data_IF_417682895822
#
_entry.id   IF_417682895822
#
_cell.length_a   1.000
_cell.length_b   1.000
_cell.length_c   1.000
_cell.angle_alpha   90.00
_cell.angle_beta   90.00
_cell.angle_gamma   90.00
#
_symmetry.space_group_name_H-M   'P 1'
#
loop_
_entity.id
_entity.type
_entity.pdbx_description
1 polymer ?
#
# COMPACT_ATOMS: atom_id res chain seq x y z
N UNK A 1 -0.49 -6.01 14.63
CA UNK A 1 -1.27 -6.20 13.89
C UNK A 1 -1.84 -7.48 14.11
N UNK A 2 -3.48 -7.25 14.35
CA UNK A 2 -4.44 -7.98 15.19
C UNK A 2 -4.68 -8.64 14.24
N UNK A 3 -4.52 -10.55 14.48
CA UNK A 3 -5.10 -10.98 13.88
C UNK A 3 -6.86 -11.37 14.12
N UNK A 4 -7.78 -11.26 13.33
CA UNK A 4 -9.06 -11.07 13.83
C UNK A 4 -9.53 -12.57 13.27
N UNK A 5 -10.07 -12.94 14.43
CA UNK A 5 -10.85 -14.24 14.39
C UNK A 5 -11.84 -13.79 14.12
N UNK A 6 -12.89 -14.72 13.44
CA UNK A 6 -14.17 -14.93 13.36
C UNK A 6 -14.59 -15.46 14.74
N UNK A 7 -15.80 -14.86 14.96
CA UNK A 7 -16.52 -14.72 16.27
C UNK A 7 -17.24 -16.31 16.14
N UNK A 8 -17.44 -17.00 14.92
CA UNK A 8 -18.09 -18.21 14.65
C UNK A 8 -17.07 -19.38 14.19
N UNK A 9 -15.69 -19.40 13.60
CA UNK A 9 -15.28 -19.81 13.33
C UNK A 9 -13.57 -19.79 13.71
N UNK A 10 -12.76 -20.31 14.44
CA UNK A 10 -12.03 -19.86 15.06
C UNK A 10 -10.68 -20.41 13.87
N UNK A 11 -10.35 -19.28 13.23
CA UNK A 11 -9.50 -19.28 11.74
C UNK A 11 -8.05 -19.58 12.55
N UNK A 12 -7.64 -20.64 12.29
CA UNK A 12 -6.00 -21.03 12.73
C UNK A 12 -5.09 -20.27 12.08
N UNK A 13 -4.20 -20.59 12.45
CA UNK A 13 -2.70 -19.78 11.82
C UNK A 13 -1.97 -20.59 10.63
N UNK A 14 -2.40 -21.76 10.59
CA UNK A 14 -2.27 -22.40 9.60
C UNK A 14 -3.53 -22.37 8.26
N UNK A 15 -4.39 -23.03 9.04
CA UNK A 15 -5.45 -22.23 7.76
C UNK A 15 -5.38 -20.88 7.29
N UNK A 16 -4.70 -19.79 7.79
CA UNK A 16 -4.21 -18.39 7.09
C UNK A 16 -2.87 -18.92 6.37
N UNK A 17 -1.72 -19.75 6.57
CA UNK A 17 -0.94 -19.87 5.77
C UNK A 17 -1.10 -21.16 4.91
N UNK A 18 -2.54 -21.63 5.08
CA UNK A 18 -3.16 -22.18 3.53
C UNK A 18 -3.28 -21.86 2.57
N UNK A 19 -3.88 -20.00 2.62
CA UNK A 19 -4.20 -19.12 1.79
C UNK A 19 -3.06 -18.42 1.58
N UNK A 20 -1.79 -18.79 2.24
CA UNK A 20 -0.74 -17.92 1.43
C UNK A 20 -0.82 -16.61 2.24
N UNK A 21 -1.98 -16.09 3.36
CA UNK A 21 -2.22 -14.64 4.30
C UNK A 21 -1.14 -14.63 5.44
N UNK A 22 -0.56 -15.55 5.64
CA UNK A 22 0.54 -15.72 6.56
C UNK A 22 1.98 -16.58 6.53
N UNK A 23 3.02 -15.68 6.45
CA UNK A 23 4.30 -15.95 6.50
C UNK A 23 4.75 -16.23 8.10
N UNK A 24 6.01 -17.08 7.62
CA UNK A 24 6.66 -16.84 9.49
C UNK A 24 6.79 -15.85 10.39
N UNK A 25 6.65 -14.37 9.69
CA UNK A 25 6.85 -12.96 10.51
C UNK A 25 5.29 -12.82 10.96
N UNK A 26 3.73 -12.98 9.63
CA UNK A 26 2.88 -12.54 10.63
C UNK A 26 1.74 -12.42 9.07
N UNK A 27 0.50 -11.75 9.26
CA UNK A 27 -0.23 -11.58 8.20
C UNK A 27 0.20 -10.59 6.82
N UNK A 28 1.44 -11.34 5.87
CA UNK A 28 2.15 -10.65 4.75
C UNK A 28 2.14 -11.56 3.86
N UNK A 29 2.05 -11.63 2.94
CA UNK A 29 2.48 -12.66 1.84
C UNK A 29 3.70 -13.15 1.71
N UNK A 30 3.63 -14.23 1.78
CA UNK A 30 4.60 -15.28 0.35
C UNK A 30 6.14 -14.36 0.68
N UNK A 31 7.06 -14.79 0.95
CA UNK A 31 8.20 -14.69 0.79
C UNK A 31 8.85 -14.75 -0.94
N UNK A 32 9.26 -13.52 -1.51
CA UNK A 32 9.25 -13.67 -2.48
C UNK A 32 8.77 -12.89 -3.69
N UNK A 33 7.09 -12.67 -3.34
CA UNK A 33 6.29 -12.00 -4.07
C UNK A 33 6.60 -10.13 -4.04
N UNK A 34 6.28 -9.91 -4.91
CA UNK A 34 6.20 -8.07 -4.71
C UNK A 34 4.74 -7.75 -3.60
N UNK A 35 5.65 -6.77 -3.00
CA UNK A 35 3.97 -6.49 -2.05
C UNK A 35 3.67 -4.85 -2.52
N UNK A 36 2.66 -4.53 -3.31
CA UNK A 36 2.09 -3.58 -3.68
C UNK A 36 0.86 -3.09 -2.55
N UNK A 37 0.81 -2.04 -2.16
CA UNK A 37 0.27 -1.64 -0.87
C UNK A 37 -0.96 0.06 -1.82
N UNK A 38 -1.90 0.30 -1.92
CA UNK A 38 -2.75 1.84 -2.29
C UNK A 38 -3.34 1.71 -1.00
N UNK A 39 -2.85 2.92 0.22
CA UNK A 39 -3.62 3.25 1.33
C UNK A 39 -3.76 4.81 0.87
N UNK A 40 -4.92 4.44 1.37
CA UNK A 40 -6.12 6.05 0.97
C UNK A 40 -7.51 6.02 1.67
N UNK A 41 -7.13 7.67 1.96
CA UNK A 41 -8.25 8.21 3.36
C UNK A 41 -7.97 9.32 3.65
N UNK A 42 -8.69 10.13 3.96
CA UNK A 42 -8.99 11.92 4.40
C UNK A 42 -7.29 11.80 5.43
N UNK A 43 -7.13 13.22 5.72
CA UNK A 43 -5.76 13.24 6.25
C UNK A 43 -6.45 13.13 8.32
N UNK A 44 -5.19 12.42 8.83
CA UNK A 44 -5.79 12.37 9.68
C UNK A 44 -6.33 11.00 10.15
N UNK A 45 -6.03 10.28 9.20
CA UNK A 45 -7.09 8.56 9.10
C UNK A 45 -6.20 7.61 9.56
N UNK A 46 -4.88 7.74 9.65
CA UNK A 46 -4.27 7.04 10.24
C UNK A 46 -3.06 5.72 9.01
N UNK A 47 -2.83 6.53 7.38
CA UNK A 47 -2.16 6.52 6.45
C UNK A 47 -0.80 6.05 6.95
N UNK A 48 0.11 6.74 7.35
CA UNK A 48 1.02 6.90 8.17
C UNK A 48 1.48 6.23 9.11
N UNK A 49 0.61 6.17 9.90
CA UNK A 49 0.59 4.81 10.72
C UNK A 49 0.67 3.06 10.43
N UNK A 50 -0.36 3.14 9.82
CA UNK A 50 -0.46 2.10 8.91
C UNK A 50 0.83 1.82 7.63
N UNK A 51 0.96 2.34 7.36
CA UNK A 51 2.77 2.64 6.29
C UNK A 51 3.51 1.88 7.50
N UNK A 52 3.69 2.78 8.65
CA UNK A 52 4.79 3.12 8.99
C UNK A 52 4.58 0.66 9.97
N UNK A 53 4.01 0.43 10.28
CA UNK A 53 3.19 -1.02 10.97
C UNK A 53 3.52 -1.76 9.43
N UNK A 54 3.28 -1.71 8.46
CA UNK A 54 4.13 -2.61 7.09
C UNK A 54 5.49 -2.18 7.28
N UNK A 55 6.21 -1.33 7.24
CA UNK A 55 7.41 -1.15 6.76
C UNK A 55 8.03 -1.61 8.18
N UNK A 56 7.70 -1.82 9.32
CA UNK A 56 8.49 -2.11 10.97
C UNK A 56 7.93 -3.85 10.45
N UNK A 57 7.63 -4.84 9.41
CA UNK A 57 7.63 -6.06 9.15
C UNK A 57 8.85 -6.26 8.32
N UNK A 58 9.92 -5.26 7.72
CA UNK A 58 10.61 -5.37 6.92
C UNK A 58 11.77 -4.80 7.60
N UNK A 59 12.54 -4.77 8.73
CA UNK A 59 13.39 -3.91 9.26
C UNK A 59 14.81 -3.52 8.26
N UNK A 60 15.09 -4.93 7.99
CA UNK A 60 16.31 -4.81 6.98
C UNK A 60 16.05 -4.56 5.52
N UNK A 61 14.92 -4.45 4.96
CA UNK A 61 14.81 -3.69 3.90
C UNK A 61 15.13 -2.48 3.85
N UNK A 62 15.60 -1.91 2.12
CA UNK A 62 16.04 -0.43 2.62
C UNK A 62 14.54 0.09 1.71
N UNK A 63 14.55 1.03 2.48
CA UNK A 63 13.17 2.17 2.55
C UNK A 63 13.52 3.60 1.84
N UNK A 64 12.81 3.60 0.50
CA UNK A 64 12.88 4.97 -0.06
C UNK A 64 11.50 5.59 0.02
N UNK A 65 11.75 7.15 0.60
CA UNK A 65 10.99 8.29 0.92
C UNK A 65 10.39 8.94 -0.24
N UNK A 66 8.97 9.08 -1.24
CA UNK A 66 9.03 10.06 -2.18
C UNK A 66 8.18 11.12 -1.45
N UNK A 67 8.24 12.21 -1.28
CA UNK A 67 7.23 13.05 -0.54
C UNK A 67 7.44 14.31 -0.56
N UNK A 68 6.57 15.04 -0.55
CA UNK A 68 6.83 16.83 -0.95
C UNK A 68 6.90 17.50 0.85
N UNK A 69 6.65 16.57 1.27
CA UNK A 69 5.91 16.81 3.14
C UNK A 69 7.83 16.81 3.40
N UNK A 70 7.74 18.18 3.95
CA UNK A 70 9.58 18.37 4.32
C UNK A 70 9.74 18.51 5.94
N UNK A 71 8.79 18.48 6.96
CA UNK A 71 8.91 17.65 7.92
C UNK A 71 8.83 15.97 8.26
N UNK A 72 9.57 15.63 9.08
CA UNK A 72 9.35 14.30 9.07
C UNK A 72 7.80 13.97 9.93
N UNK A 73 7.05 12.74 9.56
CA UNK A 73 5.70 12.75 9.93
C UNK A 73 6.15 11.52 10.99
N UNK A 74 5.68 11.49 12.35
CA UNK A 74 5.71 11.65 13.61
C UNK A 74 5.11 9.94 13.73
N UNK A 75 4.53 9.19 12.69
CA UNK A 75 4.34 7.88 12.13
C UNK A 75 6.00 7.25 11.61
N UNK A 76 7.15 7.91 11.15
CA UNK A 76 8.03 7.80 10.34
C UNK A 76 8.96 7.50 11.74
N UNK A 77 8.85 7.88 13.07
CA UNK A 77 10.28 8.62 13.83
C UNK A 77 11.03 7.35 13.55
N UNK A 78 10.64 6.32 13.88
CA UNK A 78 11.60 4.99 14.21
C UNK A 78 11.93 4.59 12.77
N UNK A 79 11.62 4.85 11.36
CA UNK A 79 12.15 4.26 10.20
C UNK A 79 13.17 4.92 9.76
N UNK A 80 14.15 4.27 9.40
CA UNK A 80 14.90 4.75 8.03
C UNK A 80 14.68 4.92 7.11
N UNK A 81 14.53 5.89 6.77
CA UNK A 81 14.37 6.28 4.85
C UNK A 81 15.37 6.87 4.03
N UNK A 82 15.79 6.25 2.86
CA UNK A 82 16.52 7.18 1.99
C UNK A 82 15.57 8.17 1.28
N UNK A 83 15.62 9.56 1.70
CA UNK A 83 14.15 10.57 0.99
C UNK A 83 15.23 10.65 0.01
N UNK A 84 14.25 10.61 -1.28
CA UNK A 84 14.15 11.31 -2.26
C UNK A 84 14.05 12.27 -3.27
N UNK A 85 14.69 12.76 -3.93
CA UNK A 85 14.42 14.71 -3.81
C UNK A 85 13.44 14.50 -5.17
N UNK A 86 12.33 15.03 -5.51
CA UNK A 86 11.44 15.13 -6.22
C UNK A 86 11.46 16.14 -6.78
N UNK A 87 12.72 16.34 -7.93
CA UNK A 87 12.80 17.20 -8.47
C UNK A 87 12.72 16.75 -9.56
N UNK A 88 12.48 17.33 -10.94
CA UNK A 88 12.44 17.22 -12.54
C UNK A 88 13.69 16.01 -12.93
N UNK A 89 15.02 16.50 -12.51
CA UNK A 89 16.57 16.26 -12.93
C UNK A 89 16.76 15.03 -12.41
N UNK A 90 16.29 14.92 -11.12
CA UNK A 90 16.54 13.80 -10.27
C UNK A 90 15.58 12.29 -10.81
N UNK A 91 14.26 12.47 -10.49
CA UNK A 91 13.51 11.40 -11.18
C UNK A 91 13.57 11.45 -12.48
N UNK A 92 13.66 12.37 -13.70
CA UNK A 92 14.37 11.76 -14.91
C UNK A 92 15.76 11.14 -15.27
N UNK A 93 16.56 10.78 -13.87
CA UNK A 93 17.68 9.84 -14.03
C UNK A 93 17.47 8.21 -13.17
N UNK A 94 16.64 8.52 -12.44
CA UNK A 94 15.94 7.65 -10.99
C UNK A 94 15.33 6.07 -12.17
N UNK A 95 16.52 5.02 -12.11
CA UNK A 95 16.21 3.94 -12.89
C UNK A 95 15.04 2.64 -12.07
N UNK A 96 14.93 1.79 -11.78
CA UNK A 96 14.77 0.64 -10.91
C UNK A 96 16.02 -0.24 -10.71
N UNK A 97 17.17 -0.31 -11.53
CA UNK A 97 18.48 -0.46 -11.39
C UNK A 97 18.81 0.40 -9.93
N UNK A 98 18.84 1.80 -10.17
CA UNK A 98 19.33 2.23 -9.13
C UNK A 98 18.57 2.46 -7.52
N UNK A 99 17.48 1.59 -7.65
CA UNK A 99 16.37 1.06 -6.61
C UNK A 99 16.88 -0.17 -6.07
N UNK A 100 17.07 -1.05 -6.21
CA UNK A 100 17.49 -2.41 -6.24
C UNK A 100 19.35 -2.84 -6.35
N UNK A 101 19.90 -1.49 -6.38
CA UNK A 101 21.47 -1.66 -6.44
C UNK A 101 21.82 -2.52 -5.02
N UNK A 102 21.25 -2.56 -3.96
CA UNK A 102 21.84 -2.75 -2.74
C UNK A 102 20.63 -3.70 -2.31
N UNK A 103 19.88 -4.47 -2.84
CA UNK A 103 19.18 -5.54 -2.41
C UNK A 103 17.21 -4.86 -2.86
N UNK A 104 16.76 -6.03 -1.93
CA UNK A 104 15.42 -5.86 -2.29
C UNK A 104 14.74 -4.17 -0.96
N UNK A 105 13.64 -3.44 -1.79
CA UNK A 105 13.62 -2.58 -1.41
C UNK A 105 11.98 -1.98 -1.12
N UNK A 106 11.50 -0.86 -0.63
CA UNK A 106 10.28 -0.30 -0.39
C UNK A 106 10.51 0.85 -1.06
N UNK A 107 9.75 1.30 -1.71
CA UNK A 107 9.35 2.53 -2.05
C UNK A 107 7.79 3.20 -1.69
N UNK A 108 7.90 3.76 -0.72
CA UNK A 108 6.98 4.69 -0.18
C UNK A 108 6.41 6.46 -1.15
N UNK A 109 5.31 6.10 -1.68
CA UNK A 109 5.06 7.24 -2.43
C UNK A 109 3.80 8.24 -1.54
N UNK A 110 4.42 8.92 -0.71
CA UNK A 110 3.84 9.50 -0.09
C UNK A 110 2.67 11.14 -0.58
N UNK A 111 1.21 10.72 -0.14
CA UNK A 111 0.39 11.79 -0.61
C UNK A 111 0.32 12.44 -2.12
N UNK A 112 0.74 11.37 -3.16
CA UNK A 112 0.82 11.71 -4.08
C UNK A 112 0.07 12.80 -4.95
N UNK A 113 -1.72 12.55 -4.58
CA UNK A 113 -2.28 13.49 -5.08
C UNK A 113 -2.19 14.88 -4.87
N UNK A 114 -1.42 15.02 -4.00
CA UNK A 114 -0.86 16.55 -3.53
C UNK A 114 0.12 17.52 -3.75
N UNK A 115 0.86 16.53 -5.08
CA UNK A 115 1.98 17.35 -5.76
C UNK A 115 1.54 18.22 -6.83
N UNK A 116 1.74 19.61 -6.49
CA UNK A 116 1.53 20.74 -7.15
C UNK A 116 2.42 20.73 -8.73
N UNK A 117 2.84 20.33 -9.03
CA UNK A 117 4.15 20.73 -9.74
C UNK A 117 3.65 19.66 -11.06
N UNK A 118 3.32 19.67 -11.82
CA UNK A 118 2.75 18.62 -12.86
C UNK A 118 3.45 17.68 -13.87
N UNK A 119 4.79 18.76 -14.05
CA UNK A 119 5.63 17.95 -14.02
C UNK A 119 6.63 16.53 -13.85
N UNK A 120 6.79 17.02 -12.25
CA UNK A 120 7.19 16.22 -11.10
C UNK A 120 6.09 14.95 -10.73
N UNK A 121 4.62 15.57 -10.95
CA UNK A 121 3.62 14.77 -10.66
C UNK A 121 3.38 13.69 -11.79
N UNK A 122 3.87 14.01 -12.81
CA UNK A 122 3.74 13.47 -14.38
C UNK A 122 5.28 12.09 -13.90
N UNK A 123 6.36 12.49 -14.08
CA UNK A 123 7.26 11.86 -13.90
C UNK A 123 7.29 11.02 -12.30
N UNK A 124 6.74 10.86 -11.53
CA UNK A 124 6.30 10.00 -10.50
C UNK A 124 5.29 9.32 -10.59
N UNK A 125 4.06 9.57 -11.48
CA UNK A 125 2.93 8.44 -11.77
C UNK A 125 3.84 7.15 -13.02
N UNK A 126 4.66 8.09 -14.05
CA UNK A 126 5.16 6.93 -14.59
C UNK A 126 6.21 6.24 -13.95
N UNK A 127 7.11 6.59 -12.76
CA UNK A 127 7.83 5.71 -11.91
C UNK A 127 7.34 4.81 -11.17
N UNK A 128 6.00 5.37 -10.52
CA UNK A 128 4.88 4.13 -9.80
C UNK A 128 4.34 2.82 -10.61
N UNK A 129 3.91 3.87 -11.79
CA UNK A 129 3.59 2.35 -13.30
C UNK A 129 4.29 1.99 -12.94
N UNK A 130 6.12 1.96 -13.42
CA UNK A 130 6.83 1.25 -13.92
C UNK A 130 7.50 0.58 -12.54
N UNK A 131 7.40 0.76 -11.18
CA UNK A 131 7.65 -0.32 -10.48
C UNK A 131 6.48 -1.73 -10.12
N UNK A 132 5.05 -0.94 -10.44
CA UNK A 132 3.84 -1.44 -9.87
C UNK A 132 4.10 -2.83 -11.43
N UNK A 133 4.26 -2.26 -12.87
CA UNK A 133 4.40 -3.06 -13.91
C UNK A 133 5.58 -4.19 -13.88
N UNK A 134 6.92 -3.51 -13.43
CA UNK A 134 8.25 -4.53 -13.41
C UNK A 134 8.97 -4.47 -12.25
N UNK A 135 8.27 -4.03 -11.14
CA UNK A 135 9.42 -4.52 -9.62
C UNK A 135 9.25 -5.69 -9.22
N UNK A 136 8.68 -6.71 -9.82
CA UNK A 136 8.65 -7.92 -9.42
C UNK A 136 10.15 -8.63 -9.27
N UNK A 137 10.62 -8.71 -10.16
CA UNK A 137 12.15 -9.16 -10.78
C UNK A 137 13.02 -8.24 -10.94
N UNK A 138 13.35 -7.11 -10.57
CA UNK A 138 14.55 -6.58 -11.19
C UNK A 138 15.96 -6.84 -10.65
N UNK A 139 16.76 -7.59 -11.65
CA UNK A 139 18.10 -7.69 -11.35
C UNK A 139 17.91 -9.44 -10.39
N UNK A 140 17.01 -9.69 -10.21
CA UNK A 140 17.16 -10.67 -8.97
C UNK A 140 16.86 -10.02 -7.73
N UNK A 141 16.25 -8.47 -7.16
CA UNK A 141 15.62 -7.87 -5.98
C UNK A 141 14.01 -7.58 -6.80
N UNK A 142 13.80 -7.43 -5.43
CA UNK A 142 12.12 -7.00 -5.14
C UNK A 142 11.91 -5.65 -4.93
N UNK A 143 11.35 -4.92 -5.69
CA UNK A 143 10.64 -3.21 -5.09
C UNK A 143 9.03 -3.51 -4.69
N UNK A 144 9.02 -3.46 -3.63
CA UNK A 144 7.81 -3.51 -2.62
C UNK A 144 7.31 -1.95 -3.14
N UNK A 145 5.91 -1.73 -2.95
CA UNK A 145 5.63 -0.38 -2.62
C UNK A 145 4.45 -0.17 -2.39
N UNK A 146 4.60 1.08 -1.29
CA UNK A 146 3.60 1.66 -0.99
C UNK A 146 2.88 3.34 -1.13
N UNK A 147 1.58 3.01 -1.89
CA UNK A 147 1.06 4.46 -2.11
C UNK A 147 0.03 5.15 -1.72
N UNK A 148 0.31 6.40 -0.91
CA UNK A 148 -0.80 6.98 -0.15
C UNK A 148 -1.46 7.92 -1.21
N UNK A 149 -2.97 7.98 -0.59
CA UNK A 149 -3.42 9.20 -1.15
C UNK A 149 -4.24 9.65 -0.54
N UNK A 150 -5.39 10.81 -0.83
CA UNK A 150 -6.18 11.68 0.58
C UNK A 150 -8.00 11.32 -0.17
N UNK A 151 -7.45 10.32 -1.80
CA UNK A 151 -8.54 10.59 -2.19
C UNK A 151 -8.42 8.76 -2.95
N UNK A 152 -10.09 8.35 -2.66
CA UNK A 152 -9.44 6.89 -3.36
C UNK A 152 -10.37 6.48 -4.49
N UNK A 153 -10.72 8.22 -5.11
CA UNK A 153 -10.99 8.04 -6.46
C UNK A 153 -10.12 9.02 -7.20
N UNK A 154 -9.47 9.56 -7.18
CA UNK A 154 -8.13 10.26 -8.29
C UNK A 154 -7.64 9.61 -9.22
N UNK A 155 -8.85 9.42 -10.09
CA UNK A 155 -8.62 8.52 -11.79
C UNK A 155 -7.17 9.16 -12.74
N UNK A 156 -6.99 10.39 -12.41
CA UNK A 156 -6.24 11.07 -12.70
C UNK A 156 -4.73 10.47 -12.65
N UNK A 157 -4.24 10.39 -11.00
CA UNK A 157 -3.10 10.35 -10.19
C UNK A 157 -2.78 9.12 -9.70
N UNK A 158 -3.77 8.22 -9.39
CA UNK A 158 -3.91 6.88 -9.02
C UNK A 158 -4.84 5.81 -9.59
N UNK A 159 -5.25 6.19 -11.00
CA UNK A 159 -6.00 4.95 -11.32
C UNK A 159 -4.98 3.71 -11.43
N UNK A 160 -4.20 3.93 -11.65
CA UNK A 160 -2.99 2.63 -12.40
C UNK A 160 -2.92 1.83 -11.05
N UNK A 161 -2.44 2.43 -9.83
CA UNK A 161 -2.46 1.81 -8.25
C UNK A 161 -3.61 1.28 -8.09
N UNK A 162 -4.44 2.17 -8.13
CA UNK A 162 -5.55 1.28 -7.86
C UNK A 162 -6.06 0.11 -8.48
N UNK A 163 -5.51 -0.24 -9.72
CA UNK A 163 -6.41 -0.59 -10.47
C UNK A 163 -5.35 -2.09 -10.05
N UNK A 164 -3.97 -2.17 -9.74
CA UNK A 164 -2.87 -3.14 -9.87
C UNK A 164 -1.93 -3.40 -9.12
N UNK A 165 -2.28 -2.71 -8.16
CA UNK A 165 -1.83 -2.96 -6.17
C UNK A 165 -2.56 -4.01 -5.55
N UNK A 166 -1.82 -4.97 -5.27
CA UNK A 166 -2.15 -6.54 -4.60
C UNK A 166 -3.06 -6.26 -3.34
N UNK A 167 -2.96 -4.61 -2.78
CA UNK A 167 -3.29 -4.47 -1.25
C UNK A 167 -3.79 -3.28 -1.72
N UNK A 168 -5.56 -2.87 -1.20
CA UNK A 168 -6.33 -1.82 -0.82
C UNK A 168 -6.08 -1.61 0.80
N UNK A 169 -5.48 -0.55 1.24
CA UNK A 169 -6.16 0.01 2.66
C UNK A 169 -7.19 1.02 2.83
N UNK A 170 -8.34 0.78 2.96
CA UNK A 170 -8.92 2.21 2.97
C UNK A 170 -9.43 2.33 4.78
N UNK A 171 -10.10 3.50 5.04
CA UNK A 171 -10.77 3.73 6.31
C UNK A 171 -11.82 4.22 6.15
N UNK A 172 -13.38 3.16 6.25
CA UNK A 172 -14.72 3.42 5.75
C UNK A 172 -15.06 4.92 6.67
N UNK A 173 -14.94 4.52 7.75
CA UNK A 173 -15.70 5.27 8.80
C UNK A 173 -14.83 6.84 8.79
N UNK A 174 -13.89 7.15 7.87
CA UNK A 174 -13.63 8.44 7.45
C UNK A 174 -13.65 8.82 6.20
N UNK A 175 -14.13 7.98 5.25
CA UNK A 175 -13.77 8.09 4.02
C UNK A 175 -15.54 8.23 3.50
N UNK A 176 -15.39 9.66 2.26
CA UNK A 176 -16.75 9.79 1.79
C UNK A 176 -17.47 8.66 1.20
N UNK A 177 -18.45 8.09 1.67
CA UNK A 177 -19.21 7.42 1.36
C UNK A 177 -19.74 7.33 -0.20
N UNK A 178 -19.42 7.81 -1.25
CA UNK A 178 -19.36 8.39 -2.14
C UNK A 178 -18.26 7.47 -3.25
N UNK A 179 -17.17 8.04 -2.59
CA UNK A 179 -15.88 7.62 -3.27
C UNK A 179 -15.59 6.05 -2.32
N UNK A 180 -16.07 5.38 -1.22
CA UNK A 180 -16.30 4.11 -0.89
C UNK A 180 -16.67 3.26 -1.90
N UNK A 181 -17.93 3.80 -2.18
CA UNK A 181 -18.62 2.76 -2.88
C UNK A 181 -18.03 3.17 -4.10
N UNK A 182 -17.71 3.66 -5.30
CA UNK A 182 -17.24 3.83 -6.60
C UNK A 182 -15.79 2.71 -6.39
N UNK A 183 -15.20 2.76 -5.29
CA UNK A 183 -14.18 1.82 -5.32
C UNK A 183 -14.37 0.37 -4.84
N UNK A 184 -15.12 -0.19 -4.04
CA UNK A 184 -16.04 -1.40 -3.90
C UNK A 184 -16.78 -1.47 -4.80
N UNK A 185 -17.54 -0.81 -5.59
CA UNK A 185 -18.16 -1.42 -7.15
C UNK A 185 -17.25 -1.87 -8.43
N UNK A 186 -15.85 -2.04 -8.28
CA UNK A 186 -14.77 -2.26 -9.06
C UNK A 186 -14.26 -3.58 -8.62
N UNK A 187 -14.96 -4.32 -7.51
CA UNK A 187 -14.57 -5.77 -7.28
C UNK A 187 -15.84 -6.30 -6.47
N UNK A 188 -17.11 -5.58 -7.16
CA UNK A 188 -18.70 -6.19 -6.65
C UNK A 188 -18.97 -6.24 -5.37
N UNK A 189 -18.36 -5.22 -4.33
CA UNK A 189 -18.81 -5.17 -2.91
C UNK A 189 -19.53 -3.75 -2.96
N UNK A 190 -20.42 -3.26 -3.93
CA UNK A 190 -20.63 -1.72 -3.63
C UNK A 190 -22.05 -1.79 -2.57
N UNK A 191 -22.64 -3.03 -2.22
CA UNK A 191 -23.56 -3.34 -1.19
C UNK A 191 -22.91 -3.53 0.16
N UNK A 192 -21.67 -4.31 0.37
CA UNK A 192 -20.96 -4.23 1.62
C UNK A 192 -20.60 -2.73 2.90
N UNK A 193 -21.75 -3.09 4.07
CA UNK A 193 -21.11 -1.86 5.04
C UNK A 193 -20.41 -2.64 5.76
N UNK A 194 -19.29 -1.73 5.45
CA UNK A 194 -17.91 -1.13 6.22
C UNK A 194 -17.77 -0.20 7.01
N UNK A 195 -18.81 0.69 7.33
CA UNK A 195 -18.61 1.97 7.93
C UNK A 195 -18.45 1.44 9.43
N UNK A 196 -18.27 0.31 10.11
CA UNK A 196 -18.04 -0.01 11.20
C UNK A 196 -16.60 -0.46 11.74
N UNK A 197 -16.03 -0.41 10.38
CA UNK A 197 -14.26 -0.69 10.35
C UNK A 197 -13.63 0.68 10.53
N UNK A 198 -12.41 0.85 11.23
CA UNK A 198 -11.31 2.10 11.60
C UNK A 198 -10.84 1.77 10.06
N UNK A 199 -10.30 0.34 9.76
CA UNK A 199 -9.60 0.43 8.46
C UNK A 199 -9.97 -0.75 7.96
N UNK A 200 -9.80 -1.20 7.20
CA UNK A 200 -9.97 -2.37 6.14
C UNK A 200 -9.19 -2.33 5.37
N UNK A 201 -8.40 -3.68 5.36
CA UNK A 201 -7.23 -4.09 3.72
C UNK A 201 -8.21 -5.29 3.14
N UNK A 202 -8.10 -4.74 1.95
CA UNK A 202 -8.56 -5.87 0.61
C UNK A 202 -7.29 -6.33 0.05
N UNK A 203 -7.42 -7.39 0.04
CA UNK A 203 -6.28 -8.49 -0.69
C UNK A 203 -6.79 -8.82 -1.76
N UNK A 204 -6.45 -8.24 -3.49
CA UNK A 204 -6.80 -8.55 -4.34
C UNK A 204 -6.35 -9.73 -4.99
N UNK A 205 -6.18 -10.98 -4.59
CA UNK A 205 -6.20 -12.03 -4.86
C UNK A 205 -7.59 -12.80 -5.38
N UNK A 206 -7.29 -14.15 -5.97
CA UNK A 206 -9.03 -15.12 -6.25
C UNK A 206 -8.71 -16.27 -5.23
N UNK A 207 -9.51 -16.56 -4.15
CA UNK A 207 -10.15 -15.65 -4.30
C UNK A 207 -9.97 -13.87 -3.61
N UNK A 208 -11.31 -12.86 -3.84
CA UNK A 208 -10.51 -12.07 -2.48
C UNK A 208 -10.67 -12.07 -1.29
N UNK A 209 -9.92 -11.16 -0.50
CA UNK A 209 -9.80 -11.29 0.99
C UNK A 209 -9.80 -10.34 1.80
N UNK A 210 -11.02 -9.77 2.90
CA UNK A 210 -11.25 -8.61 3.54
C UNK A 210 -10.63 -9.04 4.59
N UNK A 211 -9.81 -7.99 5.08
CA UNK A 211 -8.76 -7.76 6.48
C UNK A 211 -9.41 -6.79 7.56
N UNK A 212 -9.81 -7.03 8.52
CA UNK A 212 -10.51 -5.95 9.70
C UNK A 212 -9.63 -6.09 10.70
N UNK A 213 -9.98 -5.26 11.49
CA UNK A 213 -9.45 -5.23 12.77
C UNK A 213 -9.85 -6.15 13.59
N UNK A 214 -10.84 -7.27 13.47
CA UNK A 214 -11.53 -7.87 13.81
C UNK A 214 -12.12 -9.54 13.28
N UNK A 215 -11.58 -9.20 11.77
CA UNK A 215 -11.60 -11.21 10.83
C UNK A 215 -10.97 -10.44 9.86
N UNK A 216 -10.57 -11.99 9.66
CA UNK A 216 -10.64 -11.58 7.99
C UNK A 216 -11.69 -12.91 7.37
N UNK A 217 -12.16 -12.65 5.58
CA UNK A 217 -12.98 -13.24 5.64
C UNK A 217 -13.01 -13.24 3.58
N UNK A 218 -12.86 -14.21 3.19
CA UNK A 218 -13.32 -14.79 1.98
C UNK A 218 -15.00 -13.83 1.42
N UNK A 219 -14.43 -13.14 0.02
CA UNK A 219 -15.63 -12.46 -0.36
C UNK A 219 -15.81 -12.61 -1.69
#
# INVERSE_FOLDING_TARGET
>A
MILAVNSFDEITREDLAEYGLINSRGLLPVYGERLSFFIAGPPGCGKSVTTAQILSLFPDQIKYLFTDIKEKDRAFQDIEFRRVRMTKEVLEKLTLDDLTKEGDCWCVFDDVDKIRNPTVSKLLTTLMDNIIANGRSHGGNTINIIVTSHSLSDYKRTKYSIENCDYWVIFPNKTIKSQLITLLKKIGLEKADLSRYNRVIIHRSTPLFMITDLFITEI
#
